data_IF_796201250989
#
_entry.id   IF_796201250989
#
_cell.length_a   1.000
_cell.length_b   1.000
_cell.length_c   1.000
_cell.angle_alpha   90.00
_cell.angle_beta   90.00
_cell.angle_gamma   90.00
#
_symmetry.space_group_name_H-M   'P 1'
#
loop_
_entity.id
_entity.type
_entity.pdbx_description
1 polymer ?
#
# COMPACT_ATOMS: atom_id res chain seq x y z
N UNK A 1 12.55 3.47 13.30
CA UNK A 1 11.79 2.31 13.23
C UNK A 1 12.71 0.95 12.03
N UNK A 2 11.83 -0.03 11.85
CA UNK A 2 12.18 -0.61 11.55
C UNK A 2 10.93 -0.52 10.12
N UNK A 3 11.81 -0.49 8.70
CA UNK A 3 10.57 -0.60 7.62
C UNK A 3 9.45 -1.51 7.52
N UNK A 4 9.87 -2.41 7.92
CA UNK A 4 8.66 -3.80 8.14
C UNK A 4 7.15 -3.06 9.06
N UNK A 5 7.82 -2.48 10.50
CA UNK A 5 7.07 -1.62 11.36
C UNK A 5 6.41 -0.53 10.89
N UNK A 6 7.05 0.03 9.95
CA UNK A 6 6.25 1.03 9.29
C UNK A 6 5.69 1.20 8.51
N UNK A 7 5.83 -0.08 7.78
CA UNK A 7 4.97 -0.36 6.59
C UNK A 7 3.46 -0.75 7.05
N UNK A 8 3.78 -1.33 8.31
CA UNK A 8 2.61 -2.40 9.22
C UNK A 8 1.44 -1.14 9.25
N UNK A 9 2.08 -0.17 10.41
CA UNK A 9 1.07 1.22 10.74
C UNK A 9 0.69 1.59 9.83
N UNK A 10 1.25 1.99 8.20
CA UNK A 10 1.01 2.62 7.23
C UNK A 10 -0.16 1.86 6.92
N UNK A 11 -0.51 0.99 6.64
CA UNK A 11 -1.47 0.14 6.26
C UNK A 11 -2.60 -0.03 7.58
N UNK A 12 -2.42 0.01 8.64
CA UNK A 12 -3.42 -0.03 9.45
C UNK A 12 -4.01 1.44 9.57
N UNK A 13 -3.14 2.83 9.23
CA UNK A 13 -3.98 3.81 9.11
C UNK A 13 -4.71 4.50 7.57
N UNK A 14 -4.25 3.46 6.54
CA UNK A 14 -4.82 3.25 5.48
C UNK A 14 -6.16 2.53 6.10
N UNK A 15 -6.49 1.70 6.30
CA UNK A 15 -7.29 1.39 6.32
C UNK A 15 -8.11 1.55 7.24
N UNK A 16 -7.86 2.16 8.12
CA UNK A 16 -8.63 2.64 9.13
C UNK A 16 -9.39 4.24 8.78
N UNK A 17 -8.42 4.55 7.90
CA UNK A 17 -9.04 6.15 7.18
C UNK A 17 -10.14 5.62 6.00
N UNK A 18 -9.66 4.78 5.05
CA UNK A 18 -10.43 4.82 4.12
C UNK A 18 -11.81 3.04 4.17
N UNK A 19 -12.11 3.15 5.94
CA UNK A 19 -13.21 2.08 6.22
C UNK A 19 -14.08 0.97 5.42
N UNK A 20 -13.03 0.70 4.29
CA UNK A 20 -13.46 -0.19 3.43
C UNK A 20 -12.94 -1.78 3.80
N UNK A 21 -13.93 -2.57 3.71
CA UNK A 21 -13.84 -3.93 3.19
C UNK A 21 -12.70 -4.67 2.71
N UNK A 22 -12.65 -4.29 0.87
CA UNK A 22 -11.96 -4.77 0.63
C UNK A 22 -9.76 -4.52 0.64
N UNK A 23 -10.37 -2.86 1.67
CA UNK A 23 -8.74 -2.31 1.80
C UNK A 23 -8.32 -3.26 3.12
N UNK A 24 -9.35 -3.64 4.30
CA UNK A 24 -8.97 -4.44 5.12
C UNK A 24 -8.45 -5.42 4.84
N UNK A 25 -9.22 -6.22 3.50
CA UNK A 25 -8.57 -7.71 3.07
C UNK A 25 -7.17 -7.38 2.27
N UNK A 26 -7.43 -6.40 1.62
CA UNK A 26 -5.88 -6.05 1.20
C UNK A 26 -4.45 -5.95 2.44
N UNK A 27 -4.98 -4.98 3.30
CA UNK A 27 -3.78 -5.09 4.49
C UNK A 27 -3.83 -6.05 5.07
N UNK A 28 -5.03 -6.88 5.10
CA UNK A 28 -4.53 -8.00 6.23
C UNK A 28 -3.97 -9.46 5.52
N UNK A 29 -4.40 -9.70 4.66
CA UNK A 29 -3.44 -10.19 3.30
C UNK A 29 -1.45 -10.01 3.51
N UNK A 30 -1.10 -8.45 3.58
CA UNK A 30 -0.37 -7.92 3.50
C UNK A 30 0.46 -7.98 4.85
N UNK A 31 -0.44 -8.06 5.87
CA UNK A 31 0.45 -8.25 7.16
C UNK A 31 0.97 -9.70 7.11
N UNK A 32 -0.45 -10.90 6.96
CA UNK A 32 0.53 -12.46 6.86
C UNK A 32 1.58 -12.40 6.19
N UNK A 33 1.82 -11.40 4.94
CA UNK A 33 3.19 -11.89 4.00
C UNK A 33 4.03 -11.42 4.93
N UNK A 34 3.89 -10.11 5.30
CA UNK A 34 4.83 -9.62 5.98
C UNK A 34 5.55 -10.15 6.89
N UNK A 35 4.43 -11.36 7.86
CA UNK A 35 4.82 -12.44 8.83
C UNK A 35 6.29 -13.52 8.17
N UNK A 36 5.76 -13.64 7.25
CA UNK A 36 6.63 -14.98 6.32
C UNK A 36 7.90 -14.25 5.65
N UNK A 37 7.50 -12.96 4.76
CA UNK A 37 8.62 -12.52 3.77
C UNK A 37 9.62 -11.26 4.81
N UNK A 38 11.44 -11.47 4.55
CA UNK A 38 11.69 -10.41 5.24
C UNK A 38 11.77 -9.68 4.13
N UNK A 39 11.32 -9.69 2.86
CA UNK A 39 11.84 -8.81 1.62
C UNK A 39 10.62 -7.73 2.08
N UNK A 40 11.01 -6.60 2.49
CA UNK A 40 9.82 -5.43 2.97
C UNK A 40 9.13 -4.71 1.80
N UNK A 41 10.57 -4.30 1.00
CA UNK A 41 10.03 -3.74 -0.13
C UNK A 41 8.95 -4.30 -1.10
N UNK A 42 9.39 -5.60 -1.43
CA UNK A 42 8.27 -6.47 -2.39
C UNK A 42 6.87 -6.50 -1.79
N UNK A 43 7.05 -7.06 -0.21
CA UNK A 43 5.26 -6.99 0.13
C UNK A 43 4.54 -5.51 -0.10
N UNK A 44 5.52 -4.40 0.64
CA UNK A 44 4.99 -2.97 0.22
C UNK A 44 4.74 -2.72 -1.76
N UNK A 45 5.29 -3.40 -2.54
CA UNK A 45 4.96 -2.92 -3.67
C UNK A 45 3.29 -3.76 -4.00
N UNK A 46 3.51 -5.08 -3.79
CA UNK A 46 2.51 -5.61 -3.95
C UNK A 46 1.08 -4.50 -3.33
N UNK A 47 1.52 -4.66 -2.11
CA UNK A 47 0.39 -3.58 -0.92
C UNK A 47 0.10 -2.75 -1.66
N UNK A 48 1.21 -1.46 -1.99
CA UNK A 48 0.21 -0.17 -2.91
C UNK A 48 -0.22 -0.61 -4.29
N UNK A 49 -0.05 -1.68 -4.97
CA UNK A 49 -0.98 -2.35 -6.47
C UNK A 49 -2.07 -2.83 -5.93
N UNK A 50 -2.20 -3.61 -4.96
CA UNK A 50 -3.35 -4.22 -4.87
C UNK A 50 -4.60 -2.75 -4.15
N UNK A 51 -4.11 -2.49 -3.46
CA UNK A 51 -4.67 -0.94 -2.76
C UNK A 51 -4.92 0.46 -3.85
N UNK A 52 -4.57 0.42 -4.78
CA UNK A 52 -4.55 1.22 -5.83
C UNK A 52 -5.98 0.61 -6.75
N UNK A 53 -5.71 -0.80 -6.93
CA UNK A 53 -6.65 -2.05 -7.67
C UNK A 53 -7.82 -1.49 -6.85
N UNK A 54 -7.85 -1.52 -5.08
CA UNK A 54 -9.61 -1.58 -4.86
C UNK A 54 -9.73 -0.34 -4.60
N UNK A 55 -8.99 1.12 -4.44
CA UNK A 55 -9.26 2.07 -5.05
C UNK A 55 -9.79 2.78 -5.94
N UNK A 56 -9.86 1.90 -7.25
CA UNK A 56 -10.44 1.85 -8.09
C UNK A 56 -11.46 1.61 -8.46
N UNK A 57 -11.55 0.34 -8.24
CA UNK A 57 -12.79 -0.66 -7.96
C UNK A 57 -13.58 -0.05 -7.37
N UNK A 58 -13.37 0.55 -6.04
CA UNK A 58 -14.39 0.92 -5.16
C UNK A 58 -14.87 2.49 -5.03
N UNK A 59 -14.03 2.74 -6.14
CA UNK A 59 -14.34 4.44 -6.57
C UNK A 59 -14.05 5.36 -4.81
N UNK A 60 -13.09 4.62 -4.58
CA UNK A 60 -12.19 5.54 -2.94
C UNK A 60 -11.89 6.83 -3.16
N UNK A 61 -12.69 7.50 -2.53
CA UNK A 61 -12.00 8.98 -2.23
C UNK A 61 -11.18 8.98 -1.04
N UNK A 62 -9.65 9.28 -1.26
CA UNK A 62 -8.61 9.23 -0.05
C UNK A 62 -8.58 10.66 0.49
N UNK A 63 -9.22 10.86 1.89
CA UNK A 63 -8.95 11.78 2.52
C UNK A 63 -6.87 11.96 2.82
N UNK A 64 -7.15 13.40 3.57
CA UNK A 64 -5.44 13.45 3.60
C UNK A 64 -4.42 12.33 4.61
N UNK A 65 -5.03 11.71 5.67
CA UNK A 65 -4.53 10.77 6.49
C UNK A 65 -4.63 9.35 5.43
N UNK A 66 -5.34 9.07 4.92
CA UNK A 66 -5.10 8.12 3.76
C UNK A 66 -4.08 8.60 2.82
N UNK A 67 -4.30 9.21 1.99
CA UNK A 67 -3.27 9.84 1.29
C UNK A 67 -1.82 9.83 1.91
N UNK A 68 -1.34 10.49 3.13
CA UNK A 68 -0.06 10.18 3.96
C UNK A 68 0.16 8.77 4.38
N UNK A 69 -0.92 7.93 4.26
CA UNK A 69 -0.21 6.70 4.27
C UNK A 69 0.01 5.82 3.11
N UNK A 70 -0.70 5.83 2.38
CA UNK A 70 -0.73 5.68 0.57
C UNK A 70 0.92 6.10 0.54
N UNK A 71 1.28 7.40 0.64
CA UNK A 71 2.66 7.62 0.40
C UNK A 71 3.73 7.36 1.16
N UNK A 72 3.48 6.58 2.37
CA UNK A 72 4.86 5.77 3.28
C UNK A 72 4.68 4.71 2.38
N UNK A 73 3.62 3.80 2.22
CA UNK A 73 3.98 2.68 1.78
C UNK A 73 4.29 2.72 0.24
N UNK A 74 4.53 3.62 -0.97
CA UNK A 74 5.03 4.16 -1.93
C UNK A 74 6.34 4.35 -1.57
N UNK A 75 6.64 4.56 -0.58
CA UNK A 75 8.03 5.12 -0.68
C UNK A 75 8.91 3.72 -0.09
N UNK A 76 8.40 3.07 1.10
CA UNK A 76 9.15 1.75 1.30
C UNK A 76 8.82 0.51 -0.41
N UNK A 77 8.14 1.06 -0.60
CA UNK A 77 7.93 -0.10 -2.16
C UNK A 77 8.87 0.88 -2.83
N UNK A 78 9.43 1.51 -2.91
CA UNK A 78 10.30 2.46 -3.65
C UNK A 78 12.14 2.55 -3.04
N UNK A 79 12.45 1.89 -1.72
CA UNK A 79 13.34 1.96 -1.45
C UNK A 79 14.36 1.12 -2.15
N UNK A 80 13.79 0.09 -2.70
CA UNK A 80 14.83 -1.19 -3.65
C UNK A 80 15.03 -0.58 -5.01
N UNK A 81 15.16 0.71 -5.25
CA UNK A 81 15.63 1.14 -6.54
C UNK A 81 14.31 0.33 -8.27
N UNK A 82 14.01 0.15 -8.08
CA UNK A 82 13.31 -0.11 -9.28
C UNK A 82 11.70 -0.13 -8.99
N UNK A 83 11.00 1.13 -9.37
CA UNK A 83 9.92 1.05 -9.93
C UNK A 83 10.20 0.44 -11.53
N UNK A 84 10.94 0.35 -12.07
CA UNK A 84 10.86 -0.35 -13.20
C UNK A 84 10.14 -1.42 -14.25
N UNK A 85 9.16 -1.55 -13.48
CA UNK A 85 7.89 -2.53 -13.21
C UNK A 85 6.48 -2.64 -12.99
N UNK A 86 6.64 -1.14 -12.52
CA UNK A 86 5.16 -1.21 -12.40
C UNK A 86 4.32 -0.12 -13.83
N UNK A 87 4.48 -1.15 -13.76
CA UNK A 87 3.23 -0.78 -15.86
C UNK A 87 2.85 0.28 -15.79
N UNK A 88 3.00 0.95 -16.80
CA UNK A 88 2.58 2.06 -17.32
C UNK A 88 1.03 2.32 -17.74
N UNK A 89 0.26 1.63 -16.50
CA UNK A 89 -1.43 1.53 -16.69
C UNK A 89 -1.68 2.42 -15.33
N UNK A 90 -1.21 2.39 -14.25
CA UNK A 90 -1.27 2.87 -13.10
C UNK A 90 -0.83 4.13 -12.86
N UNK A 91 -0.15 4.80 -13.60
CA UNK A 91 0.58 6.00 -13.05
C UNK A 91 -0.07 7.38 -13.33
N UNK A 92 -1.29 6.86 -14.48
CA UNK A 92 -2.28 7.90 -15.20
C UNK A 92 -3.16 8.11 -13.94
N UNK A 93 -3.75 7.64 -12.73
CA UNK A 93 -4.73 8.21 -11.52
C UNK A 93 -3.82 8.29 -10.46
N UNK A 94 -3.05 9.00 -10.44
CA UNK A 94 -2.49 9.69 -9.07
C UNK A 94 -3.72 10.96 -9.16
N UNK A 95 -4.46 10.57 -7.81
CA UNK A 95 -5.81 11.57 -7.57
C UNK A 95 -5.00 11.84 -6.07
#
# INVERSE_FOLDING_TARGET
MNEKQELALALERFAKACQNDYVNEAVNKTAVNLKKNENVAQESKWAYQRLNQVMLAEHLKLDDEAKEALATIKKIAGSDGAFGGLNTLNATNVW
#
